data_IF_533762301645
#
_entry.id   IF_533762301645
#
_cell.length_a   1.000
_cell.length_b   1.000
_cell.length_c   1.000
_cell.angle_alpha   90.00
_cell.angle_beta   90.00
_cell.angle_gamma   90.00
#
_symmetry.space_group_name_H-M   'P 1'
#
loop_
_entity.id
_entity.type
_entity.pdbx_description
1 polymer ?
#
# COMPACT_ATOMS: atom_id res chain seq x y z
N UNK A 1 3.67 -42.71 30.18
CA UNK A 1 1.89 -42.72 30.26
C UNK A 1 2.54 -40.90 30.58
N UNK A 2 3.64 -40.44 31.42
CA UNK A 2 3.60 -39.25 31.66
C UNK A 2 4.41 -38.35 30.82
N UNK A 3 5.55 -39.25 29.93
CA UNK A 3 5.74 -38.35 29.00
C UNK A 3 5.48 -38.13 28.07
N UNK A 4 4.47 -39.10 27.48
CA UNK A 4 3.52 -38.56 26.65
C UNK A 4 2.36 -37.81 26.85
N UNK A 5 1.80 -37.71 27.73
CA UNK A 5 0.95 -36.38 28.13
C UNK A 5 1.69 -35.15 28.20
N UNK A 6 3.14 -34.82 28.89
CA UNK A 6 4.07 -33.41 28.36
C UNK A 6 4.24 -33.56 26.67
N UNK A 7 4.05 -34.05 25.87
CA UNK A 7 4.70 -34.20 24.68
C UNK A 7 2.86 -33.53 24.07
N UNK A 8 1.80 -34.30 24.03
CA UNK A 8 0.49 -33.55 23.99
C UNK A 8 0.53 -32.31 24.06
N UNK A 9 1.38 -31.63 24.91
CA UNK A 9 1.38 -30.20 25.05
C UNK A 9 2.66 -29.40 24.90
N UNK A 10 3.50 -29.77 24.31
CA UNK A 10 4.57 -29.74 24.27
C UNK A 10 5.27 -27.62 23.79
N UNK A 11 4.48 -27.38 23.16
CA UNK A 11 4.00 -26.16 23.13
C UNK A 11 4.19 -25.37 24.64
N UNK A 12 3.65 -25.89 25.57
CA UNK A 12 3.26 -25.06 26.93
C UNK A 12 4.62 -25.60 28.02
N UNK A 13 5.23 -26.94 27.58
CA UNK A 13 6.23 -27.20 28.71
C UNK A 13 8.05 -27.10 27.86
N UNK A 14 8.04 -26.85 26.82
CA UNK A 14 9.13 -26.52 26.29
C UNK A 14 9.13 -25.52 25.54
N UNK A 15 10.61 -24.91 25.53
CA UNK A 15 11.19 -23.71 24.15
C UNK A 15 12.31 -24.03 23.98
N UNK A 16 13.29 -22.85 22.69
CA UNK A 16 14.38 -23.42 22.22
C UNK A 16 15.62 -23.62 23.28
N UNK A 17 15.54 -23.40 24.39
CA UNK A 17 16.55 -23.47 25.07
C UNK A 17 16.57 -24.52 26.45
N UNK A 18 15.13 -25.50 26.36
CA UNK A 18 15.33 -27.01 26.37
C UNK A 18 15.07 -27.88 25.68
N UNK A 19 15.56 -27.82 24.12
CA UNK A 19 15.09 -28.85 23.32
C UNK A 19 15.59 -30.03 23.16
N UNK A 20 16.56 -30.11 23.36
CA UNK A 20 17.39 -30.93 23.69
C UNK A 20 16.80 -32.44 24.83
N UNK A 21 16.10 -31.86 25.86
CA UNK A 21 15.10 -32.13 26.89
C UNK A 21 13.59 -32.99 25.95
N UNK A 22 13.36 -32.07 24.76
CA UNK A 22 12.34 -31.96 24.31
C UNK A 22 12.36 -33.18 23.62
N UNK A 23 13.93 -33.43 22.66
CA UNK A 23 13.88 -34.80 21.69
C UNK A 23 14.63 -35.85 23.13
N UNK A 24 14.63 -35.53 23.61
CA UNK A 24 15.08 -36.89 24.78
C UNK A 24 14.00 -37.56 25.31
N UNK A 25 12.77 -36.88 25.79
CA UNK A 25 11.57 -37.44 26.00
C UNK A 25 11.24 -37.69 24.56
N UNK A 26 10.95 -36.95 23.68
CA UNK A 26 10.29 -37.93 22.10
C UNK A 26 10.93 -38.85 22.11
N UNK A 27 12.28 -39.34 22.35
CA UNK A 27 13.20 -40.64 21.49
C UNK A 27 12.28 -41.75 22.76
N UNK A 28 12.51 -41.31 24.12
CA UNK A 28 11.78 -42.68 24.85
C UNK A 28 10.36 -42.62 24.18
N UNK A 29 9.56 -41.75 24.05
CA UNK A 29 8.11 -41.97 23.50
C UNK A 29 7.96 -43.11 22.25
N UNK A 30 8.70 -42.67 21.23
CA UNK A 30 8.81 -43.27 20.38
C UNK A 30 9.50 -44.80 20.08
N UNK A 31 10.58 -45.61 21.40
CA UNK A 31 10.50 -46.65 21.84
C UNK A 31 9.44 -47.40 22.28
N UNK A 32 8.57 -46.78 22.76
CA UNK A 32 6.80 -47.48 23.20
C UNK A 32 5.60 -46.91 22.05
N UNK A 33 6.58 -46.97 20.57
CA UNK A 33 4.86 -46.41 20.19
C UNK A 33 4.17 -47.82 19.30
N UNK A 34 4.55 -48.83 19.55
CA UNK A 34 4.06 -49.95 19.32
C UNK A 34 2.34 -49.96 19.82
N UNK A 35 2.26 -49.20 20.68
CA UNK A 35 0.93 -49.15 21.71
C UNK A 35 -0.24 -48.39 21.56
N UNK A 36 -0.59 -47.87 20.30
CA UNK A 36 -1.26 -46.65 20.00
C UNK A 36 -2.85 -47.12 20.28
N UNK A 37 -3.29 -46.87 21.15
CA UNK A 37 -4.70 -47.36 20.59
C UNK A 37 -5.70 -46.52 19.64
N UNK A 38 -6.91 -47.10 19.56
CA UNK A 38 -7.31 -46.53 18.14
C UNK A 38 -8.15 -44.88 18.89
N UNK A 39 -8.38 -45.00 19.91
CA UNK A 39 -9.05 -43.79 20.31
C UNK A 39 -8.46 -42.46 20.37
N UNK A 40 -7.35 -42.71 20.18
CA UNK A 40 -6.18 -41.23 19.43
C UNK A 40 -6.68 -40.31 18.22
N UNK A 41 -6.99 -41.28 16.96
CA UNK A 41 -7.30 -41.26 15.64
C UNK A 41 -8.54 -40.46 15.41
N UNK A 42 -9.62 -40.74 15.94
CA UNK A 42 -10.96 -40.42 15.61
C UNK A 42 -10.91 -38.91 15.67
N UNK A 43 -10.42 -37.93 16.42
CA UNK A 43 -10.65 -36.81 16.90
C UNK A 43 -9.60 -36.04 15.92
N UNK A 44 -8.83 -36.44 15.25
CA UNK A 44 -8.06 -35.45 14.20
C UNK A 44 -8.67 -34.25 13.25
N UNK A 45 -8.35 -33.14 13.43
CA UNK A 45 -8.19 -32.13 11.93
C UNK A 45 -7.90 -32.66 10.68
N UNK A 46 -6.52 -33.24 10.79
CA UNK A 46 -6.05 -34.00 9.71
C UNK A 46 -6.11 -35.44 9.48
N UNK A 47 -6.18 -36.06 9.08
CA UNK A 47 -5.94 -37.92 8.87
C UNK A 47 -4.57 -37.63 8.92
N UNK A 48 -3.73 -38.97 9.22
CA UNK A 48 -3.03 -39.27 9.31
C UNK A 48 -2.39 -39.83 7.72
N UNK A 49 -1.10 -39.81 7.13
CA UNK A 49 -1.25 -40.19 5.43
C UNK A 49 -1.27 -41.69 5.69
N UNK A 50 -1.84 -42.17 4.19
CA UNK A 50 -2.17 -43.77 4.47
C UNK A 50 -0.60 -44.37 4.14
N UNK A 51 -0.45 -45.36 4.90
CA UNK A 51 0.94 -45.89 4.87
C UNK A 51 2.07 -45.05 5.95
N UNK A 52 1.32 -44.79 6.86
CA UNK A 52 2.35 -44.36 7.64
C UNK A 52 3.05 -45.66 9.01
N UNK A 53 4.51 -45.03 9.13
CA UNK A 53 4.89 -46.25 10.16
C UNK A 53 4.33 -45.38 11.50
N UNK A 54 4.40 -46.35 12.75
CA UNK A 54 3.12 -46.26 13.63
C UNK A 54 3.76 -44.90 14.50
N UNK A 55 5.48 -44.72 14.35
CA UNK A 55 6.45 -43.48 14.47
C UNK A 55 6.16 -42.18 13.86
N UNK A 56 5.76 -42.46 12.77
CA UNK A 56 5.16 -41.28 12.22
C UNK A 56 3.90 -40.67 12.33
N UNK A 57 2.78 -41.83 12.46
CA UNK A 57 1.61 -41.78 13.21
C UNK A 57 1.22 -40.78 14.34
N UNK A 58 2.18 -41.09 15.39
CA UNK A 58 2.38 -40.97 17.11
C UNK A 58 2.77 -39.42 16.50
N UNK A 59 3.69 -39.23 16.04
CA UNK A 59 4.55 -38.18 15.93
C UNK A 59 3.50 -36.80 15.07
N UNK A 60 2.35 -37.05 14.57
CA UNK A 60 1.52 -36.68 14.01
C UNK A 60 0.48 -36.36 14.79
N UNK A 61 0.35 -36.87 15.34
CA UNK A 61 -1.09 -37.18 16.69
C UNK A 61 -0.99 -36.13 17.91
N UNK A 62 0.75 -36.04 18.22
CA UNK A 62 1.52 -35.04 19.00
C UNK A 62 1.27 -33.47 18.64
N UNK A 63 1.65 -33.54 17.00
CA UNK A 63 2.15 -32.41 16.51
C UNK A 63 0.64 -31.38 16.74
N UNK A 64 -0.51 -32.36 15.72
CA UNK A 64 -1.87 -31.62 15.80
C UNK A 64 -2.12 -31.65 17.39
N UNK A 65 -1.89 -32.60 18.69
CA UNK A 65 -2.88 -32.17 19.83
C UNK A 65 -1.92 -30.77 20.44
N UNK A 66 -0.68 -31.05 20.48
CA UNK A 66 -0.09 -29.60 20.69
C UNK A 66 -0.29 -28.61 20.71
N UNK A 67 -0.52 -28.51 19.18
CA UNK A 67 -1.46 -26.81 18.54
C UNK A 67 -2.68 -26.88 18.60
N UNK A 68 -3.71 -27.80 18.79
CA UNK A 68 -4.62 -27.60 19.30
C UNK A 68 -5.15 -27.04 20.66
N UNK A 69 -3.92 -27.35 21.69
CA UNK A 69 -3.88 -27.18 23.19
C UNK A 69 -3.44 -25.84 23.28
N UNK A 70 -2.22 -25.78 22.19
CA UNK A 70 -1.97 -24.01 22.12
C UNK A 70 -2.49 -22.87 22.03
N UNK A 71 -3.11 -23.45 20.60
CA UNK A 71 -3.86 -22.38 20.08
C UNK A 71 -5.46 -22.42 21.20
N UNK A 72 -5.98 -23.05 21.88
CA UNK A 72 -6.96 -23.02 22.79
C UNK A 72 -6.49 -21.99 24.15
N UNK A 73 -5.31 -21.86 24.35
CA UNK A 73 -4.51 -20.93 24.91
C UNK A 73 -4.50 -19.88 24.72
N UNK A 74 -4.35 -19.72 23.07
CA UNK A 74 -4.55 -18.55 22.93
C UNK A 74 -5.38 -17.85 22.82
N UNK A 75 -6.23 -18.56 22.44
CA UNK A 75 -8.07 -18.07 22.64
C UNK A 75 -8.20 -17.83 23.77
N UNK A 76 -8.13 -18.47 24.77
CA UNK A 76 -8.28 -17.33 25.80
C UNK A 76 -7.58 -16.39 26.54
N UNK A 77 -6.23 -16.40 26.45
CA UNK A 77 -5.50 -15.38 26.19
C UNK A 77 -5.55 -13.79 25.52
N UNK A 78 -6.09 -14.05 24.69
CA UNK A 78 -7.14 -13.73 23.27
C UNK A 78 -7.91 -12.17 24.00
N UNK A 79 -8.79 -13.35 24.72
CA UNK A 79 -10.28 -12.62 24.75
C UNK A 79 -9.66 -11.97 26.38
N UNK A 80 -8.63 -12.35 26.92
CA UNK A 80 -8.90 -11.93 28.10
C UNK A 80 -7.90 -10.47 28.33
N UNK A 81 -7.16 -10.40 27.17
CA UNK A 81 -6.02 -9.04 26.48
C UNK A 81 -6.75 -8.18 25.85
N UNK A 82 -8.34 -8.81 25.30
CA UNK A 82 -8.61 -8.12 24.24
C UNK A 82 -9.72 -6.25 24.61
N UNK A 83 -9.92 -6.61 26.41
CA UNK A 83 -10.37 -5.38 27.15
C UNK A 83 -9.17 -4.50 27.18
N UNK A 84 -7.99 -5.22 27.78
CA UNK A 84 -6.88 -4.32 28.21
C UNK A 84 -6.72 -3.50 27.06
N UNK A 85 -6.22 -4.23 26.09
CA UNK A 85 -5.56 -3.75 24.62
C UNK A 85 -6.68 -2.78 23.73
N UNK A 86 -7.73 -3.36 24.65
CA UNK A 86 -9.21 -2.29 23.17
C UNK A 86 -8.75 -2.92 21.98
N UNK A 87 -8.42 -4.53 21.89
CA UNK A 87 -8.28 -4.36 20.19
C UNK A 87 -9.24 -5.76 20.14
N UNK A 88 -9.25 -6.26 19.35
CA UNK A 88 -10.02 -7.56 18.73
C UNK A 88 -9.50 -8.54 19.27
N UNK A 89 -10.44 -9.70 19.56
CA UNK A 89 -9.70 -10.78 20.55
C UNK A 89 -9.10 -11.69 18.83
N UNK A 90 -9.18 -11.74 17.37
CA UNK A 90 -8.69 -12.00 16.14
C UNK A 90 -7.41 -11.69 16.34
N UNK A 91 -7.03 -10.06 16.12
CA UNK A 91 -5.84 -9.29 16.18
C UNK A 91 -5.15 -10.10 16.98
N UNK A 92 -5.38 -10.18 18.56
CA UNK A 92 -4.64 -10.52 19.12
C UNK A 92 -3.78 -12.08 18.72
N UNK A 93 -5.22 -12.72 18.74
CA UNK A 93 -5.11 -14.38 18.24
C UNK A 93 -4.21 -14.36 17.03
N UNK A 94 -3.79 -13.73 16.10
CA UNK A 94 -3.09 -13.65 15.30
C UNK A 94 -1.51 -13.19 15.45
N UNK A 95 -1.34 -12.31 16.11
CA UNK A 95 -0.52 -12.01 16.64
C UNK A 95 0.27 -13.02 17.78
N UNK A 96 -0.08 -14.14 18.81
CA UNK A 96 -0.05 -14.81 19.46
C UNK A 96 0.56 -16.18 18.91
N UNK A 97 -0.52 -16.36 17.70
CA UNK A 97 -0.05 -17.68 16.84
C UNK A 97 0.84 -17.49 15.87
N UNK A 98 1.74 -16.24 15.51
CA UNK A 98 2.68 -15.85 15.06
C UNK A 98 3.79 -16.37 15.75
N UNK A 99 3.85 -15.86 17.49
CA UNK A 99 5.06 -16.54 18.05
C UNK A 99 4.95 -18.05 17.96
N UNK A 100 3.95 -18.95 18.43
CA UNK A 100 3.46 -19.94 18.33
C UNK A 100 4.49 -20.54 16.59
N UNK A 101 4.03 -19.97 15.85
CA UNK A 101 4.59 -20.63 14.41
C UNK A 101 6.19 -20.50 14.55
N UNK A 102 6.65 -19.43 15.06
CA UNK A 102 7.84 -19.53 15.11
C UNK A 102 8.56 -19.92 15.80
N UNK A 103 8.03 -20.55 16.81
CA UNK A 103 8.40 -20.99 18.29
C UNK A 103 8.43 -22.78 17.46
N UNK A 104 7.11 -22.78 16.60
CA UNK A 104 7.29 -24.62 16.18
C UNK A 104 8.19 -25.24 15.05
N UNK A 105 8.36 -23.64 14.25
CA UNK A 105 9.85 -23.72 13.04
C UNK A 105 10.94 -24.23 13.75
N UNK A 106 10.92 -22.84 14.82
CA UNK A 106 12.79 -23.06 15.15
C UNK A 106 12.86 -23.81 16.06
N UNK A 107 12.24 -24.69 17.09
CA UNK A 107 12.34 -25.03 18.20
C UNK A 107 12.02 -26.34 17.54
N UNK A 108 10.77 -27.23 17.89
CA UNK A 108 10.29 -28.15 17.42
C UNK A 108 10.38 -28.71 15.66
N UNK A 109 10.22 -27.96 14.90
CA UNK A 109 9.91 -29.01 13.80
C UNK A 109 11.61 -29.11 13.40
N UNK A 110 13.02 -29.01 13.45
CA UNK A 110 14.00 -29.56 13.08
C UNK A 110 14.44 -30.58 13.83
N UNK A 111 13.92 -31.11 14.91
CA UNK A 111 13.58 -32.25 15.99
C UNK A 111 13.07 -33.32 15.02
N UNK A 112 11.72 -32.54 14.79
CA UNK A 112 10.25 -33.70 14.73
C UNK A 112 10.80 -34.35 13.01
N UNK A 113 11.41 -33.38 12.37
CA UNK A 113 11.74 -33.72 11.26
C UNK A 113 12.80 -34.86 10.39
N UNK A 114 13.27 -35.65 11.84
CA UNK A 114 14.02 -36.70 11.75
C UNK A 114 13.66 -37.57 11.61
N UNK A 115 12.36 -37.79 12.09
CA UNK A 115 11.17 -38.73 12.53
C UNK A 115 9.97 -38.96 11.41
N UNK A 116 9.80 -37.56 11.36
CA UNK A 116 8.31 -37.38 10.45
C UNK A 116 8.49 -36.15 9.59
N UNK A 117 9.26 -36.03 8.17
CA UNK A 117 9.78 -35.21 7.59
C UNK A 117 8.60 -34.06 7.16
N UNK A 118 7.28 -34.81 7.34
CA UNK A 118 6.10 -33.77 6.81
C UNK A 118 5.62 -33.26 8.15
N UNK A 119 5.93 -33.29 9.78
CA UNK A 119 5.37 -33.04 10.87
C UNK A 119 5.49 -31.17 10.46
N UNK A 120 6.17 -30.51 10.11
CA UNK A 120 6.40 -29.30 10.03
C UNK A 120 5.65 -28.49 9.07
N UNK A 121 4.70 -29.20 7.96
CA UNK A 121 4.30 -29.08 7.36
C UNK A 121 2.50 -29.46 7.70
N UNK A 122 2.38 -30.39 8.36
CA UNK A 122 0.98 -30.71 9.60
C UNK A 122 0.86 -29.22 10.59
N UNK A 123 2.12 -28.95 10.89
CA UNK A 123 2.01 -27.71 12.13
C UNK A 123 1.54 -26.83 11.47
N UNK A 124 2.40 -26.18 10.92
CA UNK A 124 1.73 -25.24 9.59
C UNK A 124 0.47 -24.57 9.30
N UNK A 125 -0.28 -26.39 8.42
CA UNK A 125 -1.14 -26.27 8.40
C UNK A 125 -2.35 -26.30 9.11
N UNK A 126 -2.23 -27.45 10.37
CA UNK A 126 -3.04 -26.96 11.38
C UNK A 126 -3.59 -25.57 12.17
N UNK A 127 -2.49 -24.95 12.44
CA UNK A 127 -2.32 -22.65 12.59
C UNK A 127 -2.90 -22.79 12.03
N UNK A 128 -2.54 -22.63 10.78
CA UNK A 128 -3.74 -22.02 9.29
C UNK A 128 -5.24 -22.52 9.27
N UNK A 129 -5.87 -23.43 9.62
CA UNK A 129 -6.94 -23.75 9.60
C UNK A 129 -7.48 -23.74 11.09
N UNK A 130 -6.67 -23.58 12.03
CA UNK A 130 -7.63 -22.80 13.49
C UNK A 130 -8.11 -21.99 13.47
N UNK A 131 -7.14 -20.93 13.44
CA UNK A 131 -7.52 -19.46 12.66
C UNK A 131 -8.27 -19.30 11.24
N UNK A 132 -8.15 -19.86 10.89
CA UNK A 132 -9.29 -19.87 9.23
C UNK A 132 -10.69 -20.26 9.62
N UNK A 133 -10.82 -20.77 10.89
CA UNK A 133 -12.16 -21.13 11.41
C UNK A 133 -13.07 -19.94 12.03
N UNK A 134 -12.08 -19.58 12.96
CA UNK A 134 -12.41 -18.41 13.48
C UNK A 134 -12.73 -17.15 12.88
N UNK A 135 -11.52 -16.56 11.78
CA UNK A 135 -11.90 -15.76 10.44
C UNK A 135 -13.19 -15.87 10.20
N UNK A 136 -13.90 -17.32 9.40
CA UNK A 136 -14.99 -17.56 8.61
C UNK A 136 -15.82 -17.09 9.54
N UNK A 137 -15.77 -17.62 10.79
CA UNK A 137 -17.14 -17.47 11.66
C UNK A 137 -17.35 -16.33 12.04
N UNK A 138 -16.13 -15.45 12.16
CA UNK A 138 -16.32 -14.09 12.10
C UNK A 138 -16.90 -12.89 10.57
N UNK A 139 -16.50 -13.85 9.77
CA UNK A 139 -16.94 -12.83 8.11
C UNK A 139 -18.11 -13.21 7.99
N UNK A 140 -18.53 -14.52 8.67
CA UNK A 140 -19.76 -14.71 8.35
C UNK A 140 -20.91 -14.03 9.37
N UNK A 141 -21.13 -13.43 10.24
CA UNK A 141 -21.26 -12.67 11.40
C UNK A 141 -21.75 -11.57 10.88
N UNK A 142 -22.98 -10.92 10.93
CA UNK A 142 -23.58 -9.56 10.59
C UNK A 142 -23.40 -8.36 11.03
N UNK A 143 -22.85 -8.45 11.88
CA UNK A 143 -21.86 -7.16 12.70
C UNK A 143 -20.38 -7.04 11.90
N UNK A 144 -20.46 -6.21 10.76
CA UNK A 144 -19.24 -5.77 10.47
C UNK A 144 -18.68 -4.61 10.90
N UNK A 145 -17.90 -5.22 11.58
CA UNK A 145 -17.45 -3.90 13.09
C UNK A 145 -16.40 -2.56 12.63
N UNK A 146 -16.39 -1.37 13.54
CA UNK A 146 -15.74 -0.46 13.20
C UNK A 146 -13.80 -1.20 13.08
N UNK A 147 -13.43 -2.46 13.50
CA UNK A 147 -12.12 -3.03 13.63
C UNK A 147 -12.00 -4.04 12.23
N UNK A 148 -12.99 -3.98 11.40
CA UNK A 148 -12.99 -5.18 10.07
C UNK A 148 -11.05 -4.77 9.42
N UNK A 149 -11.17 -3.78 9.10
CA UNK A 149 -9.60 -3.33 8.63
C UNK A 149 -8.67 -3.77 8.88
N UNK A 150 -8.80 -3.55 10.36
CA UNK A 150 -7.51 -4.26 11.30
C UNK A 150 -7.72 -5.63 11.47
N UNK A 151 -8.33 -6.65 11.59
CA UNK A 151 -8.79 -7.80 11.40
C UNK A 151 -8.56 -8.39 10.27
N UNK A 152 -8.98 -7.92 9.00
CA UNK A 152 -8.55 -8.50 7.67
C UNK A 152 -6.48 -7.73 7.51
N UNK A 153 -6.42 -7.08 8.17
CA UNK A 153 -4.71 -6.86 8.16
C UNK A 153 -3.94 -8.10 9.08
N UNK A 154 -4.29 -8.36 10.11
CA UNK A 154 -3.84 -9.30 11.10
C UNK A 154 -3.74 -10.36 10.39
N UNK A 155 -4.95 -10.88 10.00
CA UNK A 155 -5.69 -12.09 9.42
C UNK A 155 -4.46 -12.51 8.18
N UNK A 156 -4.15 -11.25 6.92
CA UNK A 156 -3.38 -11.18 6.28
C UNK A 156 -1.77 -11.71 6.50
N UNK A 157 -1.37 -10.97 7.38
CA UNK A 157 -0.20 -10.67 8.19
C UNK A 157 0.21 -12.41 8.34
N UNK A 158 -0.72 -12.84 9.55
CA UNK A 158 -0.87 -14.49 9.69
C UNK A 158 -0.59 -15.34 8.82
N UNK A 159 -1.46 -15.46 7.67
CA UNK A 159 -1.57 -16.26 6.66
C UNK A 159 -0.37 -15.81 5.61
N UNK A 160 0.25 -14.70 5.45
CA UNK A 160 1.57 -14.32 4.53
C UNK A 160 2.98 -15.13 5.35
N UNK A 161 2.90 -14.89 6.94
CA UNK A 161 3.66 -15.41 7.76
C UNK A 161 3.70 -16.89 7.84
N UNK A 162 2.42 -18.09 7.58
CA UNK A 162 2.64 -19.37 7.40
C UNK A 162 3.03 -19.62 5.64
N UNK A 163 2.55 -18.98 4.87
CA UNK A 163 2.95 -19.31 3.43
C UNK A 163 4.80 -18.65 3.56
N UNK A 164 5.14 -17.81 3.88
CA UNK A 164 6.90 -18.02 4.18
C UNK A 164 7.17 -19.04 4.32
N UNK A 165 6.85 -18.84 5.46
CA UNK A 165 7.06 -20.59 6.53
C UNK A 165 7.37 -21.57 5.58
N UNK A 166 6.29 -22.04 4.59
CA UNK A 166 6.09 -22.80 4.28
C UNK A 166 7.13 -23.05 3.22
N UNK A 167 7.42 -21.97 2.35
CA UNK A 167 8.18 -22.12 1.05
C UNK A 167 9.52 -21.96 1.72
N UNK A 168 9.63 -21.28 2.95
CA UNK A 168 11.30 -21.28 3.50
C UNK A 168 11.78 -22.72 3.33
N UNK A 169 11.20 -23.66 4.21
CA UNK A 169 11.38 -24.98 4.43
C UNK A 169 11.22 -25.87 3.76
N UNK A 170 10.11 -26.06 2.43
CA UNK A 170 9.98 -27.10 1.17
C UNK A 170 10.31 -26.24 0.21
N UNK A 171 10.52 -25.27 -0.28
CA UNK A 171 10.67 -24.45 -1.82
C UNK A 171 9.26 -24.64 -2.23
N UNK A 172 9.45 -25.10 -4.02
CA UNK A 172 8.20 -24.94 -4.57
C UNK A 172 7.77 -26.65 -4.73
N UNK A 173 8.00 -27.64 -4.05
CA UNK A 173 7.86 -29.09 -4.44
C UNK A 173 6.68 -28.52 -3.73
N UNK A 174 5.69 -28.68 -4.71
CA UNK A 174 3.81 -28.76 -4.44
C UNK A 174 3.33 -29.83 -4.04
N UNK A 175 4.00 -31.32 -4.19
CA UNK A 175 3.72 -32.36 -4.03
C UNK A 175 3.53 -33.05 -2.39
N UNK A 176 2.28 -32.45 -1.76
CA UNK A 176 1.79 -33.06 -0.47
C UNK A 176 0.63 -33.41 -0.27
N UNK A 177 -0.08 -34.71 -0.02
CA UNK A 177 -1.28 -34.74 0.64
C UNK A 177 -2.27 -33.43 1.65
N UNK A 178 -1.31 -32.82 1.99
CA UNK A 178 -2.00 -31.75 2.92
C UNK A 178 -2.39 -30.58 2.57
N UNK A 179 -2.05 -30.22 0.98
CA UNK A 179 -2.22 -29.06 0.26
C UNK A 179 -3.55 -28.78 0.14
N UNK A 180 -4.95 -29.94 0.29
CA UNK A 180 -6.31 -29.75 -0.13
C UNK A 180 -6.83 -28.77 1.67
N UNK A 181 -6.02 -28.55 2.08
CA UNK A 181 -6.07 -27.76 4.06
C UNK A 181 -5.54 -26.65 3.78
N UNK A 182 -4.79 -26.62 2.84
CA UNK A 182 -4.05 -24.88 3.04
C UNK A 182 -4.33 -23.90 1.94
N UNK A 183 -5.87 -23.40 2.40
CA UNK A 183 -6.97 -22.70 1.11
C UNK A 183 -6.63 -21.68 1.63
N UNK A 184 -6.18 -20.50 0.75
CA UNK A 184 -6.03 -18.77 1.09
C UNK A 184 -7.02 -18.31 1.94
N UNK A 185 -7.45 -17.25 2.86
CA UNK A 185 -8.34 -17.03 3.38
C UNK A 185 -9.10 -15.79 2.52
N UNK A 186 -8.86 -15.84 1.12
CA UNK A 186 -9.44 -14.73 0.34
C UNK A 186 -9.59 -13.24 0.60
N UNK A 187 -9.00 -12.95 1.72
CA UNK A 187 -8.86 -11.46 2.36
C UNK A 187 -9.13 -10.35 1.33
N UNK A 188 -8.60 -10.68 0.05
CA UNK A 188 -9.05 -9.82 -0.59
C UNK A 188 -10.08 -9.18 -1.43
N UNK A 189 -11.36 -10.30 -1.45
CA UNK A 189 -12.45 -10.20 -1.55
C UNK A 189 -13.40 -9.34 -0.38
N UNK A 190 -12.92 -9.29 1.00
CA UNK A 190 -13.63 -8.63 2.12
C UNK A 190 -12.45 -7.06 1.69
N UNK A 191 -11.43 -7.09 1.48
CA UNK A 191 -10.45 -6.04 1.62
C UNK A 191 -10.91 -4.73 0.62
N UNK A 192 -11.10 -5.44 -0.57
CA UNK A 192 -11.13 -4.36 -1.78
C UNK A 192 -12.13 -3.47 -2.07
N UNK A 193 -12.97 -3.70 -1.57
CA UNK A 193 -14.41 -2.13 -1.45
C UNK A 193 -13.63 -1.54 0.15
N UNK A 194 -13.11 -1.90 0.46
CA UNK A 194 -12.33 -0.99 2.08
C UNK A 194 -10.97 0.39 1.67
N UNK A 195 -10.65 -0.13 0.86
CA UNK A 195 -9.01 -0.27 -0.06
C UNK A 195 -9.69 1.17 -1.03
N UNK A 196 -10.59 0.65 -1.94
CA UNK A 196 -10.91 1.79 -2.61
C UNK A 196 -12.06 2.59 -2.01
N UNK A 197 -12.85 2.41 -1.28
CA UNK A 197 -13.47 3.14 -0.55
C UNK A 197 -12.26 4.81 0.15
N UNK A 198 -11.29 3.80 0.85
CA UNK A 198 -10.32 4.91 1.32
C UNK A 198 -9.50 5.43 0.36
N UNK A 199 -9.35 4.88 -0.58
CA UNK A 199 -8.31 5.56 -1.65
C UNK A 199 -9.71 6.59 -2.37
N UNK A 200 -10.42 6.67 -2.46
CA UNK A 200 -11.47 7.55 -3.26
C UNK A 200 -11.87 8.90 -1.89
N UNK A 201 -11.99 8.34 -0.81
CA UNK A 201 -11.72 9.61 0.02
C UNK A 201 -10.13 10.54 0.27
N UNK A 202 -9.02 9.57 -0.42
CA UNK A 202 -7.66 10.27 -0.21
C UNK A 202 -7.58 11.10 -1.20
N UNK A 203 -8.25 10.65 -2.59
CA UNK A 203 -8.30 11.56 -3.54
C UNK A 203 -9.17 12.80 -3.25
N UNK A 204 -9.96 12.67 -2.56
CA UNK A 204 -11.06 13.77 -2.10
C UNK A 204 -10.09 14.99 -1.24
N UNK A 205 -9.67 14.61 -0.52
CA UNK A 205 -8.55 15.31 0.50
C UNK A 205 -7.78 15.79 -0.09
N UNK A 206 -6.70 15.33 -1.05
CA UNK A 206 -5.70 15.87 -1.38
C UNK A 206 -6.02 16.59 -2.41
N UNK A 207 -7.29 16.15 -3.61
CA UNK A 207 -7.72 17.87 -4.30
C UNK A 207 -8.04 18.71 -3.65
N UNK A 208 -9.07 18.30 -3.04
CA UNK A 208 -9.57 19.73 -2.39
C UNK A 208 -8.37 20.48 -1.60
N UNK A 209 -7.64 19.73 -0.90
CA UNK A 209 -6.48 20.67 -0.20
C UNK A 209 -5.13 21.20 -1.33
N UNK A 210 -4.76 20.38 -2.46
CA UNK A 210 -4.29 21.21 -3.24
C UNK A 210 -4.95 22.08 -4.32
N UNK A 211 -6.04 22.23 -4.40
CA UNK A 211 -6.69 23.42 -4.53
C UNK A 211 -6.98 24.93 -3.55
N UNK A 212 -6.74 24.08 -2.19
CA UNK A 212 -6.70 25.38 -1.23
C UNK A 212 -5.76 25.80 -1.44
N UNK A 213 -4.66 25.25 -1.39
CA UNK A 213 -3.36 25.62 -1.31
C UNK A 213 -2.68 26.78 -1.96
N UNK A 214 -3.02 25.99 -3.65
CA UNK A 214 -2.82 27.09 -4.54
C UNK A 214 -3.40 28.20 -4.88
N UNK A 215 -5.08 28.59 -4.14
CA UNK A 215 -5.35 29.54 -4.08
C UNK A 215 -4.77 30.40 -3.31
N UNK A 216 -4.11 30.41 -2.63
CA UNK A 216 -3.20 31.31 -1.06
C UNK A 216 -1.75 30.96 -1.43
N UNK A 217 -1.01 30.90 -3.01
CA UNK A 217 -0.03 31.09 -3.15
C UNK A 217 -0.31 32.02 -3.73
N UNK A 218 1.28 32.85 -2.96
CA UNK A 218 1.74 33.98 -3.69
C UNK A 218 3.02 33.99 -4.37
N UNK A 219 3.66 32.63 -4.88
CA UNK A 219 4.80 32.78 -5.74
C UNK A 219 6.23 32.92 -5.05
N UNK A 220 6.27 33.84 -3.44
CA UNK A 220 7.44 33.67 -3.02
C UNK A 220 8.52 32.83 -2.65
N UNK A 221 9.68 32.96 -3.11
CA UNK A 221 10.39 31.83 -2.70
C UNK A 221 10.66 31.38 -1.35
N UNK A 222 10.35 30.19 -1.46
CA UNK A 222 10.29 29.24 -0.23
C UNK A 222 11.88 29.45 0.95
N UNK A 223 12.71 29.84 0.43
CA UNK A 223 13.63 30.42 0.97
C UNK A 223 15.06 31.62 -0.10
N UNK A 224 15.76 32.14 0.24
CA UNK A 224 16.96 32.02 -0.32
C UNK A 224 18.02 31.29 -1.02
N UNK A 225 17.84 29.92 -0.35
CA UNK A 225 18.10 28.60 -1.16
C UNK A 225 17.32 27.84 -1.76
N UNK A 226 16.11 27.78 -1.51
CA UNK A 226 14.89 27.16 -2.49
C UNK A 226 13.96 28.49 -2.91
N UNK A 227 14.55 28.91 -3.83
CA UNK A 227 13.23 29.31 -5.24
C UNK A 227 12.40 28.72 -5.91
N UNK A 228 11.83 27.95 -4.88
CA UNK A 228 10.63 26.88 -4.92
C UNK A 228 9.12 27.57 -4.49
N UNK A 229 8.18 27.38 -4.97
CA UNK A 229 6.96 27.42 -4.14
C UNK A 229 6.48 26.81 -3.12
N UNK A 230 6.29 27.46 -2.45
CA UNK A 230 5.44 26.64 -0.72
C UNK A 230 4.47 25.45 -0.61
N UNK A 231 3.75 26.01 -1.71
CA UNK A 231 2.12 24.95 -1.49
C UNK A 231 2.91 24.19 -3.07
N UNK A 232 3.94 23.85 -3.70
CA UNK A 232 3.94 22.59 -4.23
C UNK A 232 4.82 21.48 -3.61
N UNK A 233 5.79 21.73 -2.29
CA UNK A 233 6.81 20.91 -1.56
C UNK A 233 5.43 20.51 -0.56
N UNK A 234 4.58 20.94 -0.17
CA UNK A 234 3.05 20.59 0.69
C UNK A 234 2.54 19.32 -0.12
N UNK A 235 1.98 19.95 -1.32
CA UNK A 235 1.51 18.86 -2.44
C UNK A 235 2.00 17.52 -2.18
N UNK A 236 3.53 17.14 -2.37
CA UNK A 236 4.04 16.26 -2.40
C UNK A 236 4.09 16.13 -1.25
N UNK A 237 4.30 16.58 -0.04
CA UNK A 237 4.49 15.57 1.59
C UNK A 237 3.40 15.25 1.74
N UNK A 238 1.77 15.44 1.12
CA UNK A 238 0.05 14.89 1.72
C UNK A 238 0.19 13.52 -0.06
N UNK A 239 0.99 13.54 -1.04
CA UNK A 239 0.94 12.63 -2.19
C UNK A 239 1.69 11.41 -1.25
N UNK A 240 3.11 11.90 -0.86
CA UNK A 240 4.53 10.85 0.13
C UNK A 240 3.34 10.35 1.09
N UNK A 241 2.80 11.17 1.60
CA UNK A 241 1.80 10.43 3.20
C UNK A 241 1.07 9.37 3.33
N UNK A 242 0.83 9.76 1.55
CA UNK A 242 -1.04 9.12 1.11
C UNK A 242 -0.17 7.47 0.69
N UNK A 243 0.96 7.71 -0.07
CA UNK A 243 1.44 6.05 -0.96
C UNK A 243 2.29 5.47 0.32
N UNK A 244 2.84 6.35 1.79
CA UNK A 244 3.14 5.56 2.39
C UNK A 244 1.64 4.70 3.39
N UNK A 245 0.97 5.52 3.65
CA UNK A 245 -0.68 4.73 4.26
C UNK A 245 -0.68 3.53 3.23
N UNK A 246 -0.93 4.16 2.11
CA UNK A 246 -1.31 2.98 0.99
C UNK A 246 -0.46 1.48 1.45
N UNK A 247 0.79 1.69 1.16
CA UNK A 247 1.46 0.42 1.21
C UNK A 247 1.38 -0.09 2.70
N UNK A 248 1.77 0.26 3.79
CA UNK A 248 1.75 0.30 5.02
C UNK A 248 0.18 -0.05 5.64
N UNK A 249 -0.78 -0.50 4.59
CA UNK A 249 -2.36 -0.53 4.93
C UNK A 249 -2.32 -2.42 5.73
N UNK A 250 -1.21 -2.82 5.64
CA UNK A 250 -1.14 -4.37 5.81
C UNK A 250 -2.47 -5.36 4.96
N UNK A 251 -3.27 -4.74 4.08
CA UNK A 251 -4.03 -5.59 3.65
C UNK A 251 -3.71 -6.04 2.19
N UNK A 252 -4.16 -6.85 1.42
CA UNK A 252 -3.56 -7.28 0.15
C UNK A 252 -3.86 -6.07 -0.94
N UNK A 253 -2.69 -5.52 -1.77
CA UNK A 253 -2.90 -4.65 -2.06
C UNK A 253 -3.09 -5.36 -3.81
N UNK A 254 -3.97 -4.72 -4.94
CA UNK A 254 -4.14 -5.57 -6.23
C UNK A 254 -3.74 -4.18 -7.41
N UNK A 255 -3.62 -4.82 -8.47
CA UNK A 255 -3.77 -3.49 -10.00
C UNK A 255 -4.36 -2.75 -10.17
N UNK A 256 -6.05 -3.03 -9.50
CA UNK A 256 -6.90 -1.74 -9.26
C UNK A 256 -6.62 -0.66 -8.67
N UNK A 257 -6.29 -1.65 -7.29
CA UNK A 257 -5.59 -0.53 -6.31
C UNK A 257 -4.71 0.55 -6.52
N UNK A 258 -3.44 -0.31 -6.98
CA UNK A 258 -2.45 0.78 -7.57
C UNK A 258 -3.10 1.61 -8.81
N UNK A 259 -3.53 1.39 -9.84
CA UNK A 259 -4.07 2.03 -10.94
C UNK A 259 -5.15 2.98 -10.43
N UNK A 260 -5.67 3.06 -9.11
CA UNK A 260 -6.63 3.95 -8.59
C UNK A 260 -5.90 5.24 -7.55
N UNK A 261 -4.84 4.78 -7.05
CA UNK A 261 -3.50 5.32 -6.48
C UNK A 261 -2.94 6.73 -7.53
N UNK A 262 -2.43 5.83 -8.25
CA UNK A 262 -1.39 6.73 -9.42
C UNK A 262 -2.25 7.85 -10.46
N UNK A 263 -3.96 7.60 -10.58
CA UNK A 263 -4.65 8.45 -10.86
C UNK A 263 -4.69 9.76 -9.93
N UNK A 264 -5.18 9.16 -8.81
CA UNK A 264 -5.42 10.00 -7.70
C UNK A 264 -4.31 11.09 -7.70
N UNK A 265 -3.41 10.68 -8.00
CA UNK A 265 -1.83 11.52 -7.25
C UNK A 265 -1.74 12.22 -9.06
N UNK A 266 -1.97 11.66 -10.08
CA UNK A 266 -1.72 12.77 -11.05
C UNK A 266 -2.69 13.41 -11.08
N UNK A 267 -4.35 13.62 -11.05
CA UNK A 267 -4.99 14.12 -11.15
C UNK A 267 -5.02 15.12 -10.30
N UNK A 268 -4.41 15.13 -8.96
CA UNK A 268 -4.06 16.45 -8.17
C UNK A 268 -3.08 17.46 -8.35
N UNK A 269 -1.92 16.71 -9.68
CA UNK A 269 -1.02 17.61 -9.99
C UNK A 269 -1.53 17.97 -11.41
N UNK A 270 -2.16 17.59 -11.76
CA UNK A 270 -2.36 17.97 -13.20
C UNK A 270 -3.47 19.22 -12.66
N UNK A 271 -4.10 19.66 -11.70
CA UNK A 271 -4.93 20.63 -11.38
C UNK A 271 -4.21 21.47 -11.06
N UNK A 272 -3.08 21.22 -10.39
CA UNK A 272 -2.10 22.31 -9.67
C UNK A 272 -0.89 23.20 -10.46
N UNK A 273 -1.13 21.85 -12.00
CA UNK A 273 -0.68 22.50 -13.30
C UNK A 273 -1.54 23.59 -13.99
N UNK A 274 -3.00 22.98 -14.20
CA UNK A 274 -3.62 23.77 -14.61
C UNK A 274 -4.11 24.86 -13.89
N UNK A 275 -3.82 25.62 -13.41
CA UNK A 275 -4.09 26.32 -12.28
C UNK A 275 -2.68 27.70 -12.50
N UNK A 276 -1.30 27.01 -12.27
CA UNK A 276 -0.50 27.33 -12.90
C UNK A 276 -0.77 28.31 -14.48
N UNK A 277 -1.27 27.09 -15.50
CA UNK A 277 -1.23 27.56 -16.73
C UNK A 277 -2.63 28.70 -17.06
N UNK A 278 -3.66 28.25 -15.85
CA UNK A 278 -4.53 29.51 -15.98
C UNK A 278 -4.05 31.34 -15.63
N UNK A 279 -3.01 31.36 -14.81
CA UNK A 279 -2.79 32.33 -13.83
C UNK A 279 -1.62 33.19 -15.24
N UNK A 280 -1.80 32.85 -16.26
CA UNK A 280 -1.00 33.45 -17.58
C UNK A 280 -1.69 34.03 -18.37
N UNK A 281 -0.80 35.03 -18.98
CA UNK A 281 -2.15 36.02 -19.76
C UNK A 281 -1.33 36.22 -21.33
N UNK A 282 -2.71 36.37 -22.48
CA UNK A 282 -2.27 36.30 -23.92
C UNK A 282 -1.08 37.22 -24.25
N UNK A 283 -0.30 36.79 -24.72
CA UNK A 283 0.74 38.22 -25.66
C UNK A 283 0.26 39.35 -26.35
N UNK A 284 -1.52 39.75 -26.87
CA UNK A 284 -1.92 40.42 -26.96
C UNK A 284 -2.07 41.16 -25.90
N UNK A 285 -1.94 40.76 -24.81
CA UNK A 285 -2.39 42.23 -23.43
C UNK A 285 -1.04 42.55 -23.53
N UNK A 286 0.30 42.50 -23.29
CA UNK A 286 1.72 42.71 -23.20
C UNK A 286 1.61 44.12 -24.16
N UNK A 287 0.86 44.18 -25.21
CA UNK A 287 1.15 45.00 -26.37
C UNK A 287 -0.05 46.42 -26.33
N UNK A 288 0.51 47.63 -25.97
CA UNK A 288 -0.62 48.85 -26.19
C UNK A 288 -1.54 48.50 -27.10
N UNK A 289 -3.03 48.93 -27.09
CA UNK A 289 -3.66 48.56 -28.48
C UNK A 289 -3.04 49.79 -29.23
N UNK A 290 -2.83 49.09 -30.45
CA UNK A 290 -2.07 50.96 -31.67
C UNK A 290 -2.96 51.91 -31.37
N UNK A 291 -2.61 53.01 -31.24
CA UNK A 291 -3.17 54.02 -31.27
C UNK A 291 -4.03 54.22 -32.38
N UNK A 292 -5.62 54.89 -32.84
CA UNK A 292 -6.19 55.16 -33.36
C UNK A 292 -5.77 55.99 -34.31
N UNK A 293 -5.28 55.34 -35.50
CA UNK A 293 -4.58 56.66 -36.45
C UNK A 293 -5.36 58.06 -36.70
N UNK A 294 -5.84 58.98 -35.90
CA UNK A 294 -6.36 59.86 -35.92
C UNK A 294 -5.70 60.81 -36.66
N UNK A 295 -6.58 61.06 -38.24
CA UNK A 295 -6.02 61.87 -39.20
C UNK A 295 -6.27 63.34 -38.69
N UNK A 296 -5.54 64.31 -38.86
CA UNK A 296 -5.38 65.25 -38.13
C UNK A 296 -6.89 66.33 -38.95
N UNK A 297 -7.97 66.32 -38.72
CA UNK A 297 -8.88 66.92 -39.45
C UNK A 297 -9.22 68.41 -38.00
N UNK A 298 -8.98 69.71 -38.65
CA UNK A 298 -9.37 70.78 -37.60
C UNK A 298 -10.87 70.86 -37.53
N UNK A 299 -11.46 70.06 -36.34
CA UNK A 299 -12.58 70.55 -36.24
C UNK A 299 -12.70 70.87 -34.92
N UNK A 300 -13.06 71.95 -34.34
CA UNK A 300 -13.63 72.64 -33.09
C UNK A 300 -14.54 71.91 -32.54
N UNK A 301 -14.42 70.93 -31.62
CA UNK A 301 -16.10 70.33 -31.25
C UNK A 301 -15.48 70.14 -29.31
N UNK A 302 -15.56 71.30 -28.49
CA UNK A 302 -15.46 70.47 -27.14
C UNK A 302 -16.16 69.43 -26.49
N UNK A 303 -16.92 68.93 -26.80
CA UNK A 303 -17.90 68.07 -26.78
C UNK A 303 -18.25 66.35 -27.00
N UNK A 304 -16.69 65.35 -26.85
CA UNK A 304 -16.34 64.46 -26.94
C UNK A 304 -16.72 63.44 -25.40
N UNK A 305 -17.94 62.79 -24.88
CA UNK A 305 -17.90 62.52 -23.39
C UNK A 305 -17.25 61.13 -23.70
N UNK A 306 -16.31 61.29 -22.64
CA UNK A 306 -15.39 60.30 -22.41
C UNK A 306 -16.20 59.02 -21.89
N UNK A 307 -16.31 58.02 -22.73
CA UNK A 307 -17.31 57.02 -22.24
C UNK A 307 -16.05 55.91 -20.94
N UNK A 308 -16.03 56.37 -20.25
CA UNK A 308 -14.88 56.07 -18.97
C UNK A 308 -15.06 55.48 -18.56
N UNK A 309 -15.99 53.60 -18.15
CA UNK A 309 -16.35 53.35 -17.47
C UNK A 309 -16.57 51.44 -17.52
N UNK A 310 -16.15 50.88 -18.67
CA UNK A 310 -16.09 49.79 -19.11
C UNK A 310 -14.23 49.02 -19.00
N UNK A 311 -13.57 50.07 -19.10
CA UNK A 311 -11.96 49.79 -19.17
C UNK A 311 -11.49 49.27 -17.62
N UNK A 312 -11.81 49.89 -16.62
CA UNK A 312 -11.38 49.99 -15.10
C UNK A 312 -11.74 48.87 -15.01
N UNK A 313 -12.27 48.02 -14.73
CA UNK A 313 -12.82 46.69 -14.13
C UNK A 313 -12.24 45.50 -15.13
N UNK A 314 -11.64 45.67 -16.21
CA UNK A 314 -10.76 44.89 -17.09
C UNK A 314 -9.26 45.27 -16.97
N UNK A 315 -9.28 46.38 -16.46
CA UNK A 315 -7.58 46.82 -16.08
C UNK A 315 -7.24 46.40 -14.81
N UNK A 316 -7.99 46.22 -13.90
CA UNK A 316 -7.90 45.89 -12.40
C UNK A 316 -7.76 44.08 -12.34
N UNK A 317 -8.26 43.19 -13.44
CA UNK A 317 -8.11 42.01 -13.39
C UNK A 317 -6.92 41.80 -14.39
N UNK A 318 -6.75 42.28 -15.14
CA UNK A 318 -5.36 42.30 -15.86
C UNK A 318 -4.21 42.77 -15.36
N UNK A 319 -4.21 43.52 -14.28
CA UNK A 319 -3.16 44.42 -13.23
C UNK A 319 -3.03 43.16 -12.37
N UNK A 320 -4.10 42.54 -11.73
CA UNK A 320 -3.76 41.67 -10.60
C UNK A 320 -3.53 39.94 -11.13
N UNK A 321 -3.37 40.02 -12.51
CA UNK A 321 -2.99 38.97 -12.99
C UNK A 321 -1.17 39.00 -13.64
N UNK A 322 -1.14 40.22 -13.83
CA UNK A 322 0.45 41.11 -14.02
C UNK A 322 1.55 40.96 -12.74
N UNK A 323 0.45 41.07 -11.80
CA UNK A 323 1.32 41.02 -10.64
C UNK A 323 2.17 39.55 -10.16
N UNK A 324 0.96 38.61 -10.86
CA UNK A 324 1.96 37.36 -10.86
C UNK A 324 2.42 36.66 -11.97
N UNK A 325 3.31 37.48 -12.17
CA UNK A 325 3.60 37.36 -13.93
C UNK A 325 4.90 38.07 -13.95
N UNK A 326 5.21 38.55 -12.78
CA UNK A 326 6.39 39.26 -12.47
C UNK A 326 8.24 38.35 -12.46
N UNK A 327 9.14 38.39 -12.74
CA UNK A 327 10.61 38.20 -13.57
C UNK A 327 10.78 37.32 -11.87
N UNK A 328 10.90 37.67 -11.05
CA UNK A 328 11.18 36.77 -9.96
C UNK A 328 10.13 35.37 -9.58
N UNK A 329 8.88 35.82 -9.59
CA UNK A 329 7.82 35.00 -9.51
C UNK A 329 7.55 33.67 -10.82
N UNK A 330 7.76 34.30 -11.79
CA UNK A 330 8.08 33.34 -13.02
C UNK A 330 9.35 31.87 -12.59
N UNK A 331 10.17 33.00 -12.47
CA UNK A 331 11.34 31.98 -11.86
C UNK A 331 11.17 30.92 -10.94
N UNK A 332 10.58 31.49 -9.99
CA UNK A 332 9.93 30.64 -9.02
C UNK A 332 8.88 29.29 -9.60
N UNK A 333 8.12 29.57 -10.57
CA UNK A 333 7.21 28.91 -11.15
C UNK A 333 7.83 27.89 -11.89
N UNK A 334 8.73 28.08 -12.70
CA UNK A 334 10.27 27.83 -13.47
C UNK A 334 10.62 26.65 -12.80
N UNK A 335 11.31 26.90 -11.25
CA UNK A 335 12.21 25.98 -10.34
C UNK A 335 11.28 25.12 -9.88
N UNK A 336 9.81 25.36 -9.65
CA UNK A 336 8.45 24.72 -9.36
C UNK A 336 8.45 23.71 -10.07
N UNK A 337 8.19 23.81 -11.83
CA UNK A 337 8.21 23.03 -12.49
C UNK A 337 9.11 22.37 -12.77
N UNK A 338 10.30 22.42 -12.89
CA UNK A 338 11.53 21.31 -12.65
C UNK A 338 11.28 20.45 -11.59
N UNK A 339 10.91 21.09 -10.33
CA UNK A 339 10.82 20.24 -8.80
C UNK A 339 10.02 18.94 -9.40
N UNK A 340 8.45 19.75 -9.80
CA UNK A 340 7.63 18.13 -10.31
C UNK A 340 8.28 17.03 -10.98
N UNK A 341 8.46 17.72 -12.23
CA UNK A 341 9.26 16.72 -12.49
C UNK A 341 10.56 15.61 -12.07
N UNK A 342 11.31 16.07 -11.23
CA UNK A 342 12.05 15.89 -10.23
C UNK A 342 11.52 14.72 -9.20
N UNK A 343 10.83 15.05 -9.06
CA UNK A 343 10.01 14.35 -7.90
C UNK A 343 9.12 13.41 -8.23
N UNK A 344 8.52 13.43 -9.26
CA UNK A 344 7.34 12.67 -10.21
C UNK A 344 8.58 11.34 -10.20
N UNK A 345 9.95 11.48 -10.66
CA UNK A 345 10.55 10.38 -10.98
C UNK A 345 10.79 9.78 -9.61
N UNK A 346 10.97 10.28 -9.00
CA UNK A 346 11.76 9.60 -6.96
C UNK A 346 10.71 9.11 -6.77
N UNK A 347 9.21 9.55 -7.09
CA UNK A 347 7.86 8.62 -6.16
C UNK A 347 7.49 7.69 -7.29
N UNK A 348 7.69 7.96 -8.45
CA UNK A 348 7.49 6.24 -9.65
C UNK A 348 8.58 5.81 -9.19
N UNK A 349 9.81 5.36 -9.33
CA UNK A 349 10.43 4.76 -8.50
C UNK A 349 10.40 4.14 -7.17
N UNK A 350 9.80 4.97 -6.39
CA UNK A 350 9.57 4.75 -4.75
C UNK A 350 8.26 3.89 -4.69
N UNK A 351 7.59 4.05 -6.03
CA UNK A 351 6.43 3.07 -6.09
C UNK A 351 6.41 1.88 -6.63
N UNK A 352 7.13 2.14 -7.46
CA UNK A 352 7.80 0.80 -8.17
C UNK A 352 8.32 -0.65 -7.64
N UNK A 353 9.21 0.66 -6.53
CA UNK A 353 10.10 -0.76 -5.30
C UNK A 353 8.90 -0.82 -4.60
N UNK A 354 8.27 -0.22 -4.03
CA UNK A 354 7.34 -0.56 -2.72
C UNK A 354 6.55 -1.61 -3.78
N UNK A 355 6.05 -2.04 -5.07
CA UNK A 355 4.95 -2.72 -5.88
C UNK A 355 5.92 -4.02 -5.59
N UNK A 356 7.34 -4.04 -5.59
CA UNK A 356 7.92 -5.51 -6.00
C UNK A 356 7.59 -6.23 -4.56
N UNK A 357 7.82 -6.03 -3.42
CA UNK A 357 7.10 -6.28 -2.56
C UNK A 357 5.74 -7.02 -1.76
N UNK A 358 4.92 -6.07 -2.70
CA UNK A 358 3.07 -6.54 -2.56
C UNK A 358 3.15 -8.28 -3.48
N UNK A 359 3.81 -7.70 -4.57
CA UNK A 359 3.93 -8.99 -5.75
C UNK A 359 4.81 -9.99 -5.58
N UNK A 360 6.06 -10.11 -4.31
CA UNK A 360 6.58 -11.27 -3.33
C UNK A 360 5.17 -11.35 -2.53
N UNK A 361 4.76 -10.63 -1.70
CA UNK A 361 3.68 -11.62 -1.23
C UNK A 361 2.15 -12.14 -1.87
N UNK A 362 2.35 -11.48 -2.89
CA UNK A 362 0.79 -12.17 -3.76
C UNK A 362 1.73 -13.45 -4.49
N UNK A 363 2.94 -13.51 -4.55
CA UNK A 363 3.51 -14.66 -5.26
C UNK A 363 3.34 -16.10 -4.06
N UNK A 364 3.52 -15.56 -2.76
CA UNK A 364 3.25 -16.46 -1.56
C UNK A 364 2.22 -16.41 -1.49
N UNK A 365 0.93 -16.01 -1.68
CA UNK A 365 -0.51 -16.38 -1.41
C UNK A 365 -1.10 -17.21 -2.54
N UNK A 366 0.06 -16.85 -3.71
CA UNK A 366 -0.71 -17.92 -4.79
C UNK A 366 0.04 -19.37 -4.90
N UNK A 367 1.37 -19.09 -4.28
CA UNK A 367 1.91 -20.21 -3.62
C UNK A 367 1.23 -21.79 -3.04
N UNK A 368 0.19 -20.61 -1.77
CA UNK A 368 -0.78 -21.35 -1.10
C UNK A 368 -1.90 -21.84 -2.17
N UNK A 369 -2.32 -21.75 -3.09
CA UNK A 369 -3.60 -21.39 -4.04
C UNK A 369 -2.87 -23.02 -4.73
N UNK A 370 -1.65 -22.97 -4.99
CA UNK A 370 -1.10 -23.98 -5.71
C UNK A 370 -1.30 -25.37 -5.75
N UNK A 371 -0.79 -25.50 -4.05
CA UNK A 371 -1.11 -26.51 -3.36
C UNK A 371 -2.25 -27.53 -3.84
N UNK A 372 -3.22 -26.30 -3.35
CA UNK A 372 -4.67 -27.08 -3.18
C UNK A 372 -5.22 -27.10 -4.63
N UNK A 373 -4.65 -27.19 -5.78
CA UNK A 373 -5.10 -27.76 -6.95
C UNK A 373 -4.44 -28.77 -7.72
N UNK A 374 -4.53 -30.07 -7.92
CA UNK A 374 -4.11 -31.25 -8.93
C UNK A 374 -4.99 -30.68 -10.17
N UNK A 375 -3.83 -29.79 -10.78
CA UNK A 375 -4.24 -29.51 -11.99
C UNK A 375 -5.32 -28.04 -12.19
N UNK A 376 -4.52 -26.79 -12.07
CA UNK A 376 -5.62 -25.58 -12.51
C UNK A 376 -4.09 -24.65 -12.73
N UNK A 377 -4.53 -24.04 -14.10
CA UNK A 377 -3.56 -23.24 -14.68
C UNK A 377 -3.49 -22.06 -13.86
N UNK A 378 -1.90 -21.13 -13.39
CA UNK A 378 -1.86 -20.34 -12.86
C UNK A 378 -2.65 -19.37 -13.48
N UNK A 379 -3.32 -18.25 -12.50
CA UNK A 379 -3.73 -16.90 -12.93
C UNK A 379 -2.77 -16.67 -13.71
N UNK A 380 -2.21 -15.65 -14.49
CA UNK A 380 -1.18 -15.07 -14.86
C UNK A 380 -1.22 -14.22 -14.36
N UNK A 381 -0.17 -13.86 -13.40
CA UNK A 381 0.19 -12.31 -12.81
C UNK A 381 0.54 -11.92 -14.15
N UNK A 382 0.03 -10.27 -13.53
CA UNK A 382 0.21 -9.40 -14.94
C UNK A 382 1.55 -9.57 -15.33
N UNK A 383 2.04 -9.27 -16.51
CA UNK A 383 3.20 -9.45 -17.01
C UNK A 383 3.41 -7.91 -16.46
N UNK A 384 5.04 -7.70 -16.42
CA UNK A 384 5.76 -6.15 -15.90
C UNK A 384 5.76 -5.49 -16.86
N UNK A 385 5.51 -5.68 -18.15
CA UNK A 385 4.55 -5.00 -19.20
C UNK A 385 3.50 -3.89 -18.83
N UNK A 386 2.72 -4.84 -18.28
CA UNK A 386 1.46 -3.84 -17.96
C UNK A 386 1.05 -3.30 -17.16
N UNK A 387 2.25 -3.47 -16.05
CA UNK A 387 2.82 -2.44 -14.89
C UNK A 387 3.18 -1.83 -15.42
N UNK A 388 4.53 -1.40 -15.84
CA UNK A 388 4.54 -0.06 -16.97
C UNK A 388 4.12 0.50 -17.79
N UNK A 389 2.83 0.04 -17.86
CA UNK A 389 1.76 0.59 -18.83
C UNK A 389 1.29 1.57 -17.99
N UNK A 390 1.07 1.07 -16.50
CA UNK A 390 0.04 2.09 -15.80
C UNK A 390 0.79 3.19 -15.26
N UNK A 391 2.19 3.12 -15.40
CA UNK A 391 3.11 4.54 -15.53
C UNK A 391 3.16 5.60 -16.07
N UNK A 392 2.49 5.46 -17.22
CA UNK A 392 2.99 6.22 -18.59
C UNK A 392 2.10 7.34 -18.14
N UNK A 393 0.64 7.36 -17.06
CA UNK A 393 0.23 8.39 -16.73
C UNK A 393 1.26 9.42 -16.06
N UNK A 394 2.41 9.49 -15.73
CA UNK A 394 2.91 10.44 -15.23
C UNK A 394 3.68 11.21 -16.49
N UNK A 395 3.69 10.32 -17.58
CA UNK A 395 4.24 11.08 -19.11
C UNK A 395 3.64 11.90 -18.78
N UNK A 396 2.24 12.31 -19.02
CA UNK A 396 1.04 13.04 -19.29
C UNK A 396 1.24 14.05 -18.42
N UNK A 397 1.36 14.30 -17.03
CA UNK A 397 2.07 15.38 -16.08
C UNK A 397 3.34 16.02 -16.62
N UNK A 398 4.07 14.83 -16.82
CA UNK A 398 5.30 15.74 -17.17
C UNK A 398 5.69 16.38 -18.63
N UNK A 399 4.89 16.06 -19.48
CA UNK A 399 4.58 16.77 -20.90
C UNK A 399 3.98 17.77 -20.42
N UNK A 400 2.47 17.95 -19.83
CA UNK A 400 2.14 19.41 -19.14
C UNK A 400 2.82 20.28 -18.41
N UNK A 401 4.00 19.85 -17.70
CA UNK A 401 5.14 20.78 -16.75
C UNK A 401 5.97 21.20 -18.37
N UNK A 402 6.18 20.24 -19.17
CA UNK A 402 7.48 21.49 -19.69
C UNK A 402 6.56 21.59 -20.72
N UNK A 403 5.24 21.82 -21.71
CA UNK A 403 4.72 22.75 -22.13
C UNK A 403 4.40 24.35 -21.27
N UNK A 404 3.99 23.95 -19.99
CA UNK A 404 4.09 25.51 -19.50
C UNK A 404 5.34 26.17 -18.98
N UNK A 405 6.16 24.67 -19.31
CA UNK A 405 8.04 25.83 -18.68
C UNK A 405 8.00 26.36 -20.05
N UNK A 406 7.89 25.79 -20.88
CA UNK A 406 8.14 26.68 -22.66
C UNK A 406 7.25 28.32 -22.50
N UNK A 407 5.83 27.88 -22.38
CA UNK A 407 5.11 29.25 -22.41
C UNK A 407 5.63 30.36 -21.58
N UNK A 408 5.98 29.89 -19.85
CA UNK A 408 6.96 30.88 -19.42
C UNK A 408 7.88 31.49 -19.84
N UNK A 409 8.79 30.71 -20.33
CA UNK A 409 10.36 30.89 -20.92
C UNK A 409 9.93 31.91 -21.97
N UNK A 410 9.02 31.48 -23.29
CA UNK A 410 8.80 32.73 -24.28
C UNK A 410 8.40 33.97 -23.83
N UNK A 411 7.35 33.86 -22.68
CA UNK A 411 6.70 34.66 -21.98
C UNK A 411 8.23 35.95 -21.47
N UNK A 412 8.97 35.13 -20.63
CA UNK A 412 10.08 36.23 -20.51
C UNK A 412 11.16 36.50 -21.16
N UNK A 413 11.04 36.29 -22.65
CA UNK A 413 12.09 36.41 -23.86
C UNK A 413 11.12 37.80 -24.37
N UNK A 414 10.41 37.35 -24.58
CA UNK A 414 9.33 39.06 -24.53
C UNK A 414 8.98 39.68 -24.08
N UNK A 415 8.94 39.89 -22.62
CA UNK A 415 9.10 40.98 -22.00
C UNK A 415 10.54 41.76 -21.99
N UNK A 416 11.80 40.55 -21.79
CA UNK A 416 13.28 41.15 -22.43
C UNK A 416 13.39 42.04 -23.28
N UNK A 417 12.40 41.60 -24.36
CA UNK A 417 12.74 42.13 -26.10
C UNK A 417 12.25 43.15 -26.24
N UNK A 418 10.98 43.50 -25.51
CA UNK A 418 9.95 44.63 -24.91
C UNK A 418 10.42 45.68 -24.20
N UNK A 419 11.47 45.68 -23.78
CA UNK A 419 12.15 47.24 -22.81
C UNK A 419 12.50 48.06 -23.28
N UNK A 420 10.95 48.74 -22.74
CA UNK A 420 10.24 50.33 -23.31
C UNK A 420 9.79 50.25 -21.80
N UNK A 421 10.11 51.88 -21.61
CA UNK A 421 9.64 52.32 -20.51
C UNK A 421 8.45 52.31 -19.41
N UNK A 422 7.63 51.45 -20.28
CA UNK A 422 6.38 51.26 -19.61
C UNK A 422 6.65 49.91 -18.40
N UNK A 423 7.24 49.01 -18.75
CA UNK A 423 7.40 47.49 -18.18
C UNK A 423 8.14 47.72 -16.93
N UNK A 424 8.87 48.77 -16.37
CA UNK A 424 9.91 49.05 -15.54
C UNK A 424 9.01 48.48 -14.35
N UNK A 425 8.13 47.90 -13.99
CA UNK A 425 7.74 47.80 -12.58
C UNK A 425 7.65 46.14 -12.64
N UNK A 426 8.09 45.61 -13.81
CA UNK A 426 7.77 44.01 -14.19
C UNK A 426 8.83 43.07 -14.40
N UNK A 427 9.92 43.66 -14.91
CA UNK A 427 10.96 43.85 -14.79
C UNK A 427 12.17 43.76 -13.49
#
# INVERSE_FOLDING_TARGET
MWCHRQLKNYHLYFSQANCSIFESMLNLVLLSAANLTDDDEEAMLIGTPLGSTPESTLIHILVVRSIQTAYKNALISADGQSKAEFKHPLILLASELKLLVEKECSAFSPVLHKYYPEAGRVALTVFHLLYGQQLELFLEGSDHSENLKEILGASNSFELCIAQKLYSMYGEAAGSSLSNFLKPYMIDRFSSPIILQWLHAQHENVFEWTKRTIEIEDWEPLSVHRKLATSMVEVFRIVEETIDQFFNSSLPLDIVHLRSLLIGITSSLQVYLLHMENQQVSRATLLPVAPVLTRYAESINPFAKRKLIESAVREEKVANKLNNLTVPKLCVKLNTLQYIRDQLDTIEEGIKQSWVDVQSAVGLLDYLSCMTSEGATSKSSPSDESIDELFTIFDDVRRTAVNITDTILNFIGELLSLCSPQFTSIC
#
